data_IF_212163859015
#
_entry.id   IF_212163859015
#
_cell.length_a   1.000
_cell.length_b   1.000
_cell.length_c   1.000
_cell.angle_alpha   90.00
_cell.angle_beta   90.00
_cell.angle_gamma   90.00
#
_symmetry.space_group_name_H-M   'P 1'
#
loop_
_entity.id
_entity.type
_entity.pdbx_description
1 polymer ?
#
# COMPACT_ATOMS: atom_id res chain seq x y z
N UNK A 1 -40.13 30.75 55.45
CA UNK A 1 -39.01 30.04 55.84
C UNK A 1 -38.81 29.45 54.88
N UNK A 2 -37.66 29.53 54.72
CA UNK A 2 -36.78 28.79 53.51
C UNK A 2 -36.74 28.79 52.02
N UNK A 3 -36.10 29.53 51.66
CA UNK A 3 -35.72 29.25 49.77
C UNK A 3 -34.91 27.62 49.74
N UNK A 4 -34.77 26.93 48.73
CA UNK A 4 -33.65 26.52 48.05
C UNK A 4 -33.37 26.96 46.96
N UNK A 5 -32.21 26.96 46.38
CA UNK A 5 -31.92 28.03 45.27
C UNK A 5 -31.76 26.99 44.40
N UNK A 6 -31.89 26.23 43.04
CA UNK A 6 -30.84 26.03 41.98
C UNK A 6 -30.40 26.78 41.56
N UNK A 7 -28.52 26.30 41.59
CA UNK A 7 -27.68 27.37 40.45
C UNK A 7 -28.00 26.82 39.17
N UNK A 8 -28.05 27.86 38.27
CA UNK A 8 -27.23 27.78 36.89
C UNK A 8 -25.63 28.38 36.79
N UNK A 9 -24.86 27.38 36.15
CA UNK A 9 -23.49 28.05 35.49
C UNK A 9 -22.95 27.50 34.31
N UNK A 10 -23.39 27.93 33.13
CA UNK A 10 -22.81 29.79 33.16
C UNK A 10 -21.28 29.00 32.84
N UNK A 11 -21.18 29.68 31.01
CA UNK A 11 -19.75 30.04 30.37
C UNK A 11 -19.44 30.87 30.96
N UNK A 12 -17.88 30.88 30.86
CA UNK A 12 -16.67 31.63 30.50
C UNK A 12 -15.43 31.09 30.25
N UNK A 13 -15.07 31.66 29.33
CA UNK A 13 -13.58 31.68 28.27
C UNK A 13 -12.99 32.72 29.68
N UNK A 14 -11.46 32.75 28.75
CA UNK A 14 -9.97 33.40 29.27
C UNK A 14 -9.20 33.15 29.93
N UNK A 15 -8.07 32.90 29.83
CA UNK A 15 -7.50 33.87 28.75
C UNK A 15 -5.98 33.03 28.60
N UNK A 16 -5.21 33.57 27.53
CA UNK A 16 -4.01 33.41 27.34
C UNK A 16 -2.84 34.20 28.09
N UNK A 17 -1.72 33.97 28.70
CA UNK A 17 -0.79 34.61 29.24
C UNK A 17 0.84 34.37 28.25
N UNK A 18 1.03 34.96 27.95
CA UNK A 18 2.53 35.05 27.55
C UNK A 18 3.96 35.57 28.51
N UNK A 19 4.51 34.89 28.71
CA UNK A 19 5.58 35.03 29.56
C UNK A 19 6.84 35.02 28.84
N UNK A 20 7.68 35.97 28.61
CA UNK A 20 9.36 35.74 27.98
C UNK A 20 9.98 35.71 29.35
N UNK A 21 10.72 34.60 29.15
CA UNK A 21 12.01 34.34 29.94
C UNK A 21 13.17 34.18 29.77
N UNK A 22 14.33 34.69 29.36
CA UNK A 22 15.33 35.22 28.86
C UNK A 22 16.28 33.79 29.29
N UNK A 23 17.29 33.58 28.17
CA UNK A 23 18.63 32.96 27.79
C UNK A 23 18.81 32.41 28.97
N UNK A 24 19.41 31.25 28.48
CA UNK A 24 20.39 30.13 28.81
C UNK A 24 20.74 29.30 27.69
N UNK A 25 21.95 29.15 27.04
CA UNK A 25 22.43 28.70 25.94
C UNK A 25 22.75 27.23 26.39
N UNK A 26 22.18 26.11 25.83
CA UNK A 26 22.33 24.98 25.62
C UNK A 26 22.47 24.48 24.21
N UNK A 27 23.63 24.07 23.97
CA UNK A 27 23.86 23.46 22.71
C UNK A 27 23.72 22.27 22.43
N UNK A 28 22.35 21.71 21.54
CA UNK A 28 22.02 20.69 21.37
C UNK A 28 23.58 19.20 21.07
N UNK A 29 23.18 18.73 22.24
CA UNK A 29 23.51 17.60 22.22
C UNK A 29 23.57 16.68 21.06
N UNK A 30 24.28 16.35 20.43
CA UNK A 30 24.16 15.58 19.18
C UNK A 30 23.85 13.96 19.81
N UNK A 31 22.89 13.65 19.44
CA UNK A 31 21.90 12.36 19.56
C UNK A 31 23.15 11.34 19.03
N UNK A 32 23.67 10.62 20.38
CA UNK A 32 24.41 9.58 20.08
C UNK A 32 23.21 8.54 19.09
N UNK A 33 24.27 7.44 18.76
CA UNK A 33 24.02 6.70 17.59
C UNK A 33 23.95 5.81 18.48
N UNK A 34 22.71 4.85 18.54
CA UNK A 34 22.64 3.36 19.87
C UNK A 34 23.92 2.79 19.14
N UNK A 35 24.66 2.35 20.18
CA UNK A 35 25.64 1.07 20.16
C UNK A 35 25.17 -0.72 18.90
N UNK A 36 25.78 -0.25 18.61
CA UNK A 36 25.57 -1.69 17.61
C UNK A 36 25.56 -2.55 18.62
N UNK A 37 24.56 -3.40 18.73
CA UNK A 37 24.09 -4.53 19.65
C UNK A 37 25.06 -6.05 18.91
N UNK A 38 25.31 -6.48 20.11
CA UNK A 38 26.25 -7.52 19.45
C UNK A 38 25.92 -8.68 19.06
N UNK A 39 26.45 -8.96 17.57
CA UNK A 39 25.67 -10.01 16.71
C UNK A 39 25.36 -11.06 17.52
N UNK A 40 24.01 -11.37 17.45
CA UNK A 40 23.79 -12.79 17.57
C UNK A 40 24.66 -13.63 16.25
N UNK A 41 25.13 -14.74 16.59
CA UNK A 41 26.12 -15.31 15.32
C UNK A 41 24.48 -15.66 14.93
N UNK A 42 24.63 -15.38 13.37
CA UNK A 42 23.75 -15.80 12.27
C UNK A 42 23.91 -17.57 12.20
N UNK A 43 23.43 -18.34 12.22
CA UNK A 43 23.90 -19.76 12.85
C UNK A 43 25.07 -19.66 10.73
N UNK A 44 26.19 -19.55 11.54
CA UNK A 44 27.17 -20.64 10.85
C UNK A 44 26.72 -21.41 10.79
N UNK A 45 27.11 -22.56 9.39
CA UNK A 45 26.34 -23.63 9.13
C UNK A 45 26.90 -24.80 10.37
N UNK A 46 26.03 -24.88 10.49
CA UNK A 46 26.05 -26.24 11.71
C UNK A 46 26.01 -25.65 13.03
N UNK A 47 26.05 -24.53 13.70
CA UNK A 47 25.64 -24.19 14.73
C UNK A 47 24.33 -23.58 15.38
N UNK A 48 23.13 -24.55 16.59
CA UNK A 48 22.26 -23.88 17.09
C UNK A 48 22.54 -22.36 17.86
N UNK A 49 21.35 -21.75 17.54
CA UNK A 49 21.12 -20.16 17.92
C UNK A 49 19.74 -20.23 18.22
N UNK A 50 19.46 -20.14 19.47
CA UNK A 50 18.40 -19.60 20.35
C UNK A 50 17.65 -18.20 19.82
N UNK A 51 16.94 -18.30 18.81
CA UNK A 51 16.07 -17.14 18.10
C UNK A 51 14.74 -16.83 18.76
N UNK A 52 14.61 -16.09 19.94
CA UNK A 52 13.49 -15.59 20.59
C UNK A 52 12.52 -14.67 19.91
N UNK A 53 12.81 -14.51 18.08
CA UNK A 53 12.05 -13.70 17.47
C UNK A 53 12.41 -14.00 16.19
N UNK A 54 10.97 -15.10 15.40
CA UNK A 54 11.34 -16.04 14.55
C UNK A 54 10.79 -14.54 13.04
N UNK A 55 11.07 -15.20 12.37
CA UNK A 55 10.44 -14.52 10.74
C UNK A 55 10.06 -15.08 9.78
N UNK A 56 9.33 -14.80 9.31
CA UNK A 56 8.64 -15.65 8.05
C UNK A 56 7.87 -14.85 6.84
N UNK A 57 8.28 -15.17 5.41
CA UNK A 57 7.29 -14.34 4.28
C UNK A 57 6.66 -15.07 3.84
N UNK A 58 5.43 -14.22 3.63
CA UNK A 58 4.64 -15.00 3.22
C UNK A 58 4.38 -15.29 1.80
N UNK A 59 4.96 -14.62 0.76
CA UNK A 59 5.12 -14.30 -0.55
C UNK A 59 6.67 -14.10 -1.06
N UNK A 60 6.66 -14.71 -1.82
CA UNK A 60 7.69 -14.44 -2.68
C UNK A 60 7.63 -13.37 -4.07
N UNK A 61 8.25 -11.89 -3.41
CA UNK A 61 7.93 -10.82 -4.17
C UNK A 61 8.77 -11.23 -5.85
N UNK A 62 8.48 -10.65 -6.75
CA UNK A 62 8.21 -10.16 -8.16
C UNK A 62 9.06 -8.86 -8.43
N UNK A 63 10.44 -8.83 -8.79
CA UNK A 63 10.90 -7.60 -9.49
C UNK A 63 10.16 -6.48 -10.16
N UNK A 64 10.01 -5.50 -9.75
CA UNK A 64 9.30 -4.30 -10.40
C UNK A 64 9.48 -2.96 -10.98
N UNK A 65 9.78 -2.63 -12.24
CA UNK A 65 10.60 -1.32 -12.10
C UNK A 65 9.51 0.05 -12.19
N UNK A 66 9.88 0.67 -11.42
CA UNK A 66 9.11 1.80 -10.87
C UNK A 66 9.22 2.83 -12.03
N UNK A 67 8.34 4.02 -11.83
CA UNK A 67 8.64 5.52 -12.18
C UNK A 67 10.03 5.78 -11.60
N UNK A 68 10.57 5.90 -10.30
CA UNK A 68 11.48 6.43 -10.26
C UNK A 68 12.91 5.85 -10.82
N UNK A 69 12.21 4.62 -11.90
CA UNK A 69 13.76 3.83 -12.58
C UNK A 69 14.42 3.24 -11.67
N UNK A 70 13.75 2.51 -10.19
CA UNK A 70 14.15 1.80 -9.53
C UNK A 70 13.93 0.28 -9.72
N UNK A 71 14.21 -0.92 -9.08
CA UNK A 71 13.44 -2.16 -9.57
C UNK A 71 13.22 -2.36 -7.54
N UNK A 72 11.62 -2.53 -7.46
CA UNK A 72 11.28 -2.47 -6.48
C UNK A 72 10.82 -4.14 -5.85
N UNK A 73 11.02 -4.51 -4.39
CA UNK A 73 10.72 -5.51 -4.42
C UNK A 73 9.44 -5.70 -2.82
N UNK A 74 8.08 -5.52 -3.15
CA UNK A 74 7.03 -5.49 -1.76
C UNK A 74 6.40 -6.10 -1.66
N UNK A 75 7.10 -6.68 -0.36
CA UNK A 75 6.40 -7.65 0.22
C UNK A 75 6.06 -7.99 1.87
N UNK A 76 5.60 -8.97 2.36
CA UNK A 76 5.57 -8.78 3.77
C UNK A 76 6.27 -10.02 4.65
N UNK A 77 7.09 -9.30 5.86
CA UNK A 77 7.29 -10.00 6.81
C UNK A 77 6.57 -9.89 7.90
N UNK A 78 5.95 -11.38 8.21
CA UNK A 78 5.60 -11.92 9.47
C UNK A 78 6.75 -12.05 10.60
N UNK A 79 6.78 -11.24 11.55
CA UNK A 79 7.20 -11.65 13.05
C UNK A 79 6.84 -12.40 14.46
N UNK A 80 7.11 -12.95 14.64
CA UNK A 80 6.68 -13.66 16.08
C UNK A 80 7.53 -13.56 16.95
N UNK A 81 6.86 -12.80 18.24
CA UNK A 81 8.08 -12.95 19.52
C UNK A 81 7.20 -14.22 20.10
N UNK A 82 8.40 -15.15 20.64
CA UNK A 82 8.39 -17.43 20.70
C UNK A 82 8.26 -16.81 22.14
N UNK A 83 8.97 -15.45 22.87
CA UNK A 83 9.57 -15.47 24.37
C UNK A 83 8.77 -14.96 25.01
N UNK A 84 8.94 -15.74 26.48
CA UNK A 84 8.03 -15.09 27.36
C UNK A 84 7.83 -13.40 28.04
N UNK A 85 8.42 -12.42 27.31
CA UNK A 85 8.75 -10.87 27.99
C UNK A 85 8.25 -10.94 26.44
N UNK A 86 7.58 -9.31 27.14
CA UNK A 86 7.24 -8.48 25.43
C UNK A 86 8.79 -8.07 24.92
N UNK A 87 8.47 -7.95 23.63
CA UNK A 87 9.73 -7.53 23.00
C UNK A 87 9.38 -6.37 22.32
N UNK A 88 10.45 -5.57 22.34
CA UNK A 88 10.62 -4.37 21.61
C UNK A 88 11.05 -4.44 19.76
N UNK A 89 10.32 -4.20 18.83
CA UNK A 89 11.30 -3.92 17.64
C UNK A 89 12.07 -2.97 17.22
N UNK A 90 13.33 -2.90 17.18
CA UNK A 90 14.36 -1.72 16.86
C UNK A 90 14.69 -1.66 15.72
N UNK A 91 14.64 -2.27 14.57
CA UNK A 91 15.10 -2.19 13.54
C UNK A 91 14.50 -3.67 12.57
N UNK A 92 14.77 -3.45 11.34
CA UNK A 92 14.43 -4.62 10.35
C UNK A 92 15.62 -4.23 9.11
N UNK A 93 16.12 -5.08 8.96
CA UNK A 93 17.54 -4.77 7.58
C UNK A 93 17.05 -5.59 6.87
N UNK A 94 17.03 -5.78 5.12
CA UNK A 94 17.21 -6.50 4.05
C UNK A 94 18.72 -6.24 3.49
N UNK A 95 18.93 -7.82 2.76
CA UNK A 95 20.48 -7.67 2.26
C UNK A 95 20.47 -8.59 1.74
N UNK A 96 21.04 -8.24 0.66
CA UNK A 96 21.68 -8.89 -0.53
C UNK A 96 22.84 -9.85 -0.21
N UNK A 97 22.44 -11.71 0.20
CA UNK A 97 23.66 -12.29 0.98
C UNK A 97 24.33 -12.53 -0.34
N UNK A 98 24.91 -12.50 -1.49
CA UNK A 98 25.19 -12.78 -2.50
C UNK A 98 26.48 -11.10 -3.11
N UNK A 99 25.99 -10.16 -2.96
CA UNK A 99 26.61 -8.96 -3.22
C UNK A 99 27.17 -8.38 -1.44
N UNK A 100 26.35 -8.62 -0.39
CA UNK A 100 26.57 -8.06 0.68
C UNK A 100 26.45 -6.87 1.33
N UNK A 101 25.15 -6.63 0.68
CA UNK A 101 24.57 -4.91 0.00
C UNK A 101 23.23 -5.16 1.19
N UNK A 102 23.04 -3.65 1.60
CA UNK A 102 21.76 -3.49 2.24
C UNK A 102 21.13 -2.70 1.43
N UNK A 103 19.92 -3.31 1.45
CA UNK A 103 18.78 -2.85 0.05
C UNK A 103 17.62 -2.37 1.09
N UNK A 104 17.55 -2.43 2.14
CA UNK A 104 16.58 -1.63 3.00
C UNK A 104 17.26 -1.84 4.67
N UNK A 105 16.62 -0.47 5.13
CA UNK A 105 16.86 -0.49 6.40
C UNK A 105 15.67 0.31 7.09
N UNK A 106 15.60 -0.43 8.30
CA UNK A 106 13.90 0.16 9.05
C UNK A 106 14.51 0.60 10.27
N UNK A 107 14.53 1.65 10.97
CA UNK A 107 14.70 1.87 12.65
C UNK A 107 13.57 3.12 12.62
N UNK A 108 13.51 3.29 14.20
CA UNK A 108 12.37 4.62 14.65
C UNK A 108 11.26 4.71 13.74
N UNK A 109 11.12 5.97 13.35
CA UNK A 109 9.94 6.22 12.80
C UNK A 109 9.42 5.63 11.33
N UNK A 110 10.65 5.18 10.73
CA UNK A 110 10.63 4.44 9.17
C UNK A 110 10.22 3.11 10.25
N UNK A 111 10.30 2.71 10.71
CA UNK A 111 9.74 1.09 11.27
C UNK A 111 8.91 1.17 12.02
N UNK A 112 8.48 2.36 12.65
CA UNK A 112 6.87 2.82 12.84
C UNK A 112 6.06 3.16 11.85
N UNK A 113 6.33 2.95 10.96
CA UNK A 113 5.50 3.52 9.68
C UNK A 113 5.57 2.04 8.69
N UNK A 114 6.39 1.26 9.11
CA UNK A 114 6.20 -0.19 8.20
C UNK A 114 5.90 -1.59 8.95
N UNK A 115 5.47 -1.36 10.49
CA UNK A 115 5.41 -2.29 10.89
C UNK A 115 4.10 -2.07 11.79
N UNK A 116 3.02 -3.21 11.88
CA UNK A 116 2.09 -3.15 12.82
C UNK A 116 1.72 -4.63 13.43
N UNK A 117 1.79 -4.65 14.97
CA UNK A 117 1.15 -5.97 15.69
C UNK A 117 -0.02 -6.89 14.71
N UNK A 118 -0.45 -7.44 14.41
CA UNK A 118 -1.66 -8.37 14.45
C UNK A 118 -3.01 -8.01 15.35
N UNK A 119 -3.94 -7.62 14.73
CA UNK A 119 -5.05 -7.68 15.35
C UNK A 119 -5.43 -5.73 15.80
N UNK A 120 -4.05 -4.98 15.62
CA UNK A 120 -4.24 -3.74 15.88
C UNK A 120 -5.55 -2.87 14.99
N UNK A 121 -6.23 -2.16 15.62
CA UNK A 121 -7.35 -1.44 15.33
C UNK A 121 -6.57 -0.43 14.26
N UNK A 122 -7.64 0.29 13.42
CA UNK A 122 -8.05 1.22 12.78
C UNK A 122 -7.29 2.70 12.91
N UNK A 123 -6.44 3.43 12.71
CA UNK A 123 -6.35 4.54 13.99
C UNK A 123 -5.34 4.43 15.27
N UNK A 124 -5.08 3.13 15.56
CA UNK A 124 -4.35 3.25 16.69
C UNK A 124 -2.96 3.88 16.47
N UNK A 125 -2.22 4.30 17.67
CA UNK A 125 -1.06 4.79 17.88
C UNK A 125 0.00 3.86 17.59
N UNK A 126 1.13 3.90 16.44
CA UNK A 126 1.78 3.13 15.93
C UNK A 126 2.70 2.31 17.27
N UNK A 127 3.18 1.21 17.45
CA UNK A 127 3.66 0.48 18.60
C UNK A 127 4.40 -0.24 18.06
N UNK A 128 6.01 -0.44 17.93
CA UNK A 128 6.79 -1.69 18.32
C UNK A 128 7.01 -2.52 19.05
N UNK A 129 6.08 -2.46 19.63
CA UNK A 129 5.47 -3.76 21.01
C UNK A 129 5.22 -4.86 20.29
N UNK A 130 5.52 -6.04 20.66
CA UNK A 130 5.45 -7.61 20.53
C UNK A 130 5.34 -8.25 22.04
N UNK A 131 3.51 -8.56 22.52
CA UNK A 131 3.58 -9.37 23.27
C UNK A 131 3.99 -10.63 23.36
N UNK A 132 4.09 -11.62 24.47
CA UNK A 132 4.81 -13.21 23.77
C UNK A 132 3.38 -13.59 23.18
N UNK A 133 3.92 -14.72 22.68
CA UNK A 133 3.07 -15.24 21.67
C UNK A 133 2.13 -14.48 20.48
N UNK A 134 2.85 -12.68 20.66
CA UNK A 134 1.94 -11.73 19.39
C UNK A 134 2.52 -12.07 18.59
N UNK A 135 2.05 -12.20 17.22
CA UNK A 135 2.51 -11.56 15.50
C UNK A 135 2.64 -10.26 15.36
N UNK A 136 3.74 -9.64 14.58
CA UNK A 136 3.17 -8.56 13.79
C UNK A 136 3.65 -8.34 12.55
N UNK A 137 3.61 -7.40 11.69
CA UNK A 137 4.14 -7.53 9.87
C UNK A 137 4.60 -6.74 9.66
N UNK A 138 6.12 -6.38 8.72
CA UNK A 138 6.44 -5.69 8.82
C UNK A 138 6.23 -5.63 7.10
N UNK A 139 5.96 -4.63 6.70
CA UNK A 139 5.91 -3.99 5.05
C UNK A 139 7.07 -3.85 4.32
N UNK A 140 8.03 -5.07 3.62
CA UNK A 140 9.30 -4.22 3.17
C UNK A 140 8.85 -3.80 1.51
N UNK A 141 9.54 -3.04 1.17
CA UNK A 141 9.71 -2.24 -0.15
C UNK A 141 11.31 -2.44 -0.16
N UNK A 142 12.22 -3.21 -0.92
CA UNK A 142 13.43 -3.69 -0.88
C UNK A 142 13.66 -2.99 -2.67
N UNK A 143 14.93 -2.33 -2.48
CA UNK A 143 15.15 -1.56 -3.39
C UNK A 143 15.98 -1.97 -4.15
N UNK A 144 16.16 -2.54 -5.33
CA UNK A 144 17.03 -3.30 -5.79
C UNK A 144 18.03 -2.29 -7.05
N UNK A 145 19.68 -2.20 -6.71
CA UNK A 145 20.07 -1.18 -7.36
C UNK A 145 20.09 -1.70 -8.90
N UNK A 146 20.30 -0.83 -10.30
CA UNK A 146 20.71 -1.23 -11.49
C UNK A 146 21.70 -1.97 -11.63
N UNK A 147 21.76 -3.64 -12.78
CA UNK A 147 22.52 -4.57 -12.80
C UNK A 147 22.87 -5.60 -12.04
N UNK A 148 21.81 -5.30 -11.49
CA UNK A 148 21.43 -7.35 -10.28
C UNK A 148 20.78 -7.59 -10.89
N UNK A 149 21.52 -9.10 -11.02
CA UNK A 149 21.05 -10.26 -11.91
C UNK A 149 19.87 -10.98 -10.77
N UNK A 150 19.14 -12.04 -11.23
CA UNK A 150 18.33 -12.60 -10.45
C UNK A 150 18.63 -14.14 -10.83
N UNK A 151 18.21 -15.18 -10.01
CA UNK A 151 17.77 -14.87 -8.62
C UNK A 151 18.80 -14.61 -7.51
N UNK A 152 18.09 -13.31 -7.00
CA UNK A 152 18.60 -12.68 -6.44
C UNK A 152 18.42 -13.73 -4.93
N UNK A 153 19.32 -13.64 -3.61
CA UNK A 153 19.23 -13.96 -2.12
C UNK A 153 19.41 -13.01 -1.25
N UNK A 154 18.15 -13.07 -0.62
CA UNK A 154 17.95 -11.69 0.35
C UNK A 154 17.73 -12.65 1.65
N UNK A 155 18.61 -11.75 3.13
CA UNK A 155 18.26 -12.23 3.82
C UNK A 155 17.78 -11.13 5.10
N UNK A 156 17.72 -11.24 5.98
CA UNK A 156 16.67 -10.44 7.15
C UNK A 156 17.09 -10.11 8.28
N UNK A 157 18.06 -9.27 8.67
CA UNK A 157 18.13 -8.83 10.28
C UNK A 157 16.99 -8.49 10.73
N UNK A 158 15.93 -8.95 11.97
CA UNK A 158 15.23 -8.34 12.81
C UNK A 158 16.15 -8.40 14.27
N UNK A 159 16.28 -6.77 14.46
CA UNK A 159 16.79 -6.20 15.76
C UNK A 159 15.35 -6.21 16.92
N UNK A 160 15.75 -6.55 18.17
CA UNK A 160 14.23 -6.28 19.10
C UNK A 160 15.39 -6.05 20.35
N UNK A 161 14.61 -5.36 21.40
CA UNK A 161 15.10 -5.15 22.54
C UNK A 161 14.30 -5.75 23.82
N UNK A 162 14.72 -6.27 24.93
CA UNK A 162 13.45 -7.36 26.05
C UNK A 162 14.09 -6.38 27.03
N UNK A 163 13.07 -6.38 28.08
CA UNK A 163 13.14 -5.15 29.78
C UNK A 163 14.50 -6.21 30.03
N UNK A 164 14.76 -7.03 30.17
CA UNK A 164 15.78 -7.63 31.05
C UNK A 164 16.03 -9.02 29.59
N UNK A 165 17.11 -9.87 30.40
CA UNK A 165 17.54 -11.25 30.08
C UNK A 165 17.03 -12.15 30.64
N UNK A 166 16.66 -13.36 29.46
CA UNK A 166 16.18 -14.28 29.89
C UNK A 166 16.79 -15.68 29.72
N UNK A 167 17.61 -16.14 30.81
CA UNK A 167 18.10 -17.55 30.36
C UNK A 167 19.29 -17.27 29.77
N UNK A 168 19.35 -18.02 28.30
CA UNK A 168 20.32 -17.26 27.22
C UNK A 168 20.33 -16.32 26.66
N UNK A 169 19.02 -16.03 26.61
CA UNK A 169 18.01 -14.67 25.26
C UNK A 169 19.09 -13.23 25.92
N UNK A 170 19.39 -12.53 25.76
CA UNK A 170 20.54 -11.39 25.97
C UNK A 170 19.19 -10.06 25.75
N UNK A 171 19.26 -9.24 26.35
CA UNK A 171 18.35 -8.22 26.48
C UNK A 171 18.32 -7.45 24.92
N UNK A 172 19.42 -7.68 24.61
CA UNK A 172 19.60 -6.87 22.99
C UNK A 172 19.88 -8.32 22.02
N UNK A 173 19.10 -8.45 21.02
CA UNK A 173 19.18 -9.41 19.94
C UNK A 173 18.88 -9.26 18.62
N UNK A 174 19.61 -9.04 17.90
CA UNK A 174 19.48 -8.89 16.42
C UNK A 174 19.36 -10.90 15.65
N UNK A 175 18.25 -10.98 14.91
CA UNK A 175 18.31 -12.24 14.58
C UNK A 175 18.29 -12.06 12.87
N UNK A 176 19.00 -13.39 12.40
CA UNK A 176 18.98 -13.28 11.04
C UNK A 176 17.89 -14.52 10.61
N UNK A 177 16.72 -14.06 10.21
CA UNK A 177 15.82 -14.64 9.40
C UNK A 177 15.25 -14.98 8.27
N UNK A 178 14.40 -15.50 8.12
CA UNK A 178 13.28 -15.47 6.58
C UNK A 178 14.76 -15.34 5.41
N UNK A 179 15.38 -16.43 5.31
CA UNK A 179 16.21 -15.98 4.24
C UNK A 179 15.12 -16.63 2.99
N UNK A 180 15.20 -15.46 1.94
CA UNK A 180 14.51 -15.38 0.85
C UNK A 180 15.34 -15.58 -0.65
N UNK A 181 15.14 -16.57 -1.84
CA UNK A 181 15.40 -16.53 -3.07
C UNK A 181 14.23 -15.97 -3.75
N UNK A 182 14.57 -15.06 -4.56
CA UNK A 182 14.11 -14.28 -5.48
C UNK A 182 14.33 -14.61 -6.79
N UNK A 183 13.65 -15.61 -7.19
CA UNK A 183 13.52 -15.68 -8.89
C UNK A 183 13.54 -14.71 -9.90
N UNK A 184 14.24 -15.07 -10.89
CA UNK A 184 13.91 -14.14 -11.93
C UNK A 184 12.51 -14.13 -12.86
N UNK A 185 11.42 -13.47 -12.17
CA UNK A 185 9.97 -13.43 -12.19
C UNK A 185 9.90 -11.85 -13.20
N UNK A 186 9.06 -12.14 -14.24
CA UNK A 186 8.64 -10.30 -14.51
C UNK A 186 7.54 -10.11 -14.20
N UNK A 187 7.00 -8.96 -14.21
CA UNK A 187 5.90 -8.31 -13.75
C UNK A 187 4.69 -8.53 -15.29
N UNK A 188 3.15 -8.79 -15.09
CA UNK A 188 2.56 -8.48 -16.56
C UNK A 188 2.77 -7.12 -17.17
N UNK A 189 2.64 -7.16 -18.38
CA UNK A 189 3.06 -5.81 -19.29
C UNK A 189 1.58 -5.75 -19.84
N UNK A 190 1.02 -4.79 -19.45
CA UNK A 190 -0.65 -4.34 -19.66
C UNK A 190 -0.67 -3.14 -20.00
N UNK A 191 -1.99 -2.85 -21.27
CA UNK A 191 -1.82 -1.65 -22.11
C UNK A 191 -2.39 -0.88 -20.65
N UNK A 192 -2.86 0.76 -20.74
CA UNK A 192 -3.57 0.99 -19.87
C UNK A 192 -4.90 0.76 -19.96
N UNK A 193 -5.55 1.03 -18.82
CA UNK A 193 -7.15 0.42 -19.49
C UNK A 193 -7.77 2.13 -19.36
N UNK A 194 -7.42 2.97 -19.23
CA UNK A 194 -7.75 4.27 -19.39
C UNK A 194 -6.47 5.01 -19.96
N UNK A 195 -7.51 6.28 -20.69
CA UNK A 195 -7.06 6.69 -21.83
C UNK A 195 -7.02 8.53 -21.34
N UNK A 196 -5.93 9.24 -21.45
CA UNK A 196 -5.50 10.81 -21.73
C UNK A 196 -4.94 10.49 -20.47
N UNK A 197 -4.96 12.12 -19.86
CA UNK A 197 -3.89 12.99 -19.43
C UNK A 197 -4.71 12.97 -17.77
N UNK A 198 -3.90 13.40 -16.46
CA UNK A 198 -4.21 13.54 -15.40
C UNK A 198 -4.58 12.46 -14.28
N UNK A 199 -4.82 11.21 -14.91
CA UNK A 199 -4.82 10.25 -13.92
C UNK A 199 -3.72 9.95 -12.31
N UNK A 200 -3.98 10.29 -11.45
CA UNK A 200 -3.20 10.16 -10.41
C UNK A 200 -3.27 8.45 -10.10
N UNK A 201 -2.19 7.94 -9.24
CA UNK A 201 -1.79 6.92 -8.22
C UNK A 201 -2.96 6.94 -7.05
N UNK A 202 -3.71 6.91 -6.78
CA UNK A 202 -4.56 7.45 -5.55
C UNK A 202 -3.65 6.10 -4.06
N UNK A 203 -3.60 5.37 -4.31
CA UNK A 203 -3.48 4.44 -3.14
C UNK A 203 -2.31 3.11 -3.64
N UNK A 204 -1.61 3.08 -4.48
CA UNK A 204 -0.86 2.18 -4.75
C UNK A 204 0.38 2.06 -4.17
N UNK A 205 1.45 1.51 -5.12
CA UNK A 205 2.50 0.69 -4.64
C UNK A 205 3.88 2.14 -4.64
N UNK A 206 4.80 2.12 -3.64
CA UNK A 206 5.48 1.02 -2.82
C UNK A 206 6.14 1.48 -1.58
N UNK A 207 6.93 2.33 -1.03
CA UNK A 207 7.85 2.40 -0.22
C UNK A 207 7.13 2.79 1.02
N UNK A 208 6.06 4.11 1.25
CA UNK A 208 5.15 4.58 1.63
C UNK A 208 3.87 3.06 1.89
N UNK A 209 3.62 2.22 3.38
CA UNK A 209 2.39 1.75 3.38
C UNK A 209 0.73 2.56 3.00
N UNK A 210 0.74 2.45 2.05
CA UNK A 210 -1.03 2.90 1.85
C UNK A 210 -1.85 2.12 2.32
N UNK A 211 -3.50 2.65 2.52
CA UNK A 211 -4.28 1.70 2.71
C UNK A 211 -4.30 -0.19 1.75
N UNK A 212 -3.99 0.32 0.73
CA UNK A 212 -3.67 -0.67 -0.07
C UNK A 212 -2.24 -2.01 0.13
N UNK A 213 -1.33 -1.15 0.63
CA UNK A 213 -0.38 -1.99 0.58
C UNK A 213 -0.41 -2.95 2.66
N UNK A 214 -0.57 -1.67 3.04
CA UNK A 214 -1.46 -2.27 4.22
C UNK A 214 -2.35 -3.42 4.65
N UNK A 215 -3.10 -3.26 3.50
CA UNK A 215 -4.17 -4.40 3.66
C UNK A 215 -3.83 -5.79 4.30
N UNK A 216 -4.06 -6.80 4.73
CA UNK A 216 -4.11 -8.00 4.95
C UNK A 216 -5.53 -8.63 5.37
N UNK A 217 -6.27 -9.64 4.64
CA UNK A 217 -7.29 -9.79 4.95
C UNK A 217 -7.68 -11.42 5.29
N UNK A 218 -7.99 -11.57 6.44
CA UNK A 218 -7.96 -12.69 6.74
C UNK A 218 -9.22 -13.44 6.22
N UNK A 219 -9.07 -14.13 4.56
CA UNK A 219 -10.29 -15.06 4.46
C UNK A 219 -10.01 -16.13 4.51
N UNK A 220 -11.36 -17.40 4.54
CA UNK A 220 -11.09 -18.83 4.70
C UNK A 220 -10.02 -19.44 5.44
N UNK A 221 -9.76 -18.70 6.83
CA UNK A 221 -8.70 -19.58 7.50
C UNK A 221 -7.11 -18.91 6.84
N UNK A 222 -7.36 -18.16 5.74
CA UNK A 222 -5.59 -17.82 5.69
C UNK A 222 -5.62 -15.88 5.16
N UNK A 223 -4.21 -15.17 5.53
CA UNK A 223 -4.10 -13.86 4.97
C UNK A 223 -3.94 -13.99 3.72
N UNK A 224 -4.85 -12.95 2.23
CA UNK A 224 -4.24 -12.33 1.56
C UNK A 224 -3.59 -11.06 1.20
N UNK A 225 -3.36 -11.39 0.35
CA UNK A 225 -2.82 -9.22 0.26
C UNK A 225 -3.28 -9.08 -1.28
N UNK A 226 -4.34 -9.09 -1.47
CA UNK A 226 -5.40 -8.56 -2.68
C UNK A 226 -4.84 -7.27 -3.32
N UNK A 227 -4.92 -6.55 -2.40
CA UNK A 227 -4.60 -5.28 -2.97
C UNK A 227 -2.73 -4.52 -2.57
N UNK A 228 -2.11 -5.31 -2.65
CA UNK A 228 -0.79 -5.30 -2.61
C UNK A 228 0.28 -4.39 -3.59
N UNK A 229 -0.50 -4.58 -4.87
CA UNK A 229 -0.06 -3.66 -6.20
C UNK A 229 -1.40 -2.84 -6.84
N UNK A 230 -2.28 -3.06 -5.79
CA UNK A 230 -3.72 -2.17 -6.65
C UNK A 230 -3.30 -0.81 -6.63
N UNK A 231 -4.11 0.20 -7.85
CA UNK A 231 -3.84 0.89 -8.21
C UNK A 231 -5.13 1.54 -7.54
N UNK A 232 -5.89 2.49 -7.21
CA UNK A 232 -6.83 3.57 -7.33
C UNK A 232 -6.87 4.76 -8.16
N UNK A 233 -7.12 4.95 -9.64
CA UNK A 233 -6.84 6.04 -10.35
C UNK A 233 -7.97 6.77 -10.10
N UNK A 234 -7.78 8.12 -9.93
CA UNK A 234 -8.54 9.41 -9.81
C UNK A 234 -7.97 10.60 -10.88
N UNK A 235 -8.82 11.39 -11.00
CA UNK A 235 -8.35 12.05 -12.23
C UNK A 235 -8.86 13.72 -12.09
N UNK A 236 -7.36 14.45 -12.04
CA UNK A 236 -7.69 15.87 -11.76
C UNK A 236 -8.13 16.41 -13.20
N UNK A 237 -9.03 17.42 -13.08
CA UNK A 237 -9.40 18.23 -14.05
C UNK A 237 -8.43 19.27 -14.50
N UNK A 238 -8.58 20.08 -15.67
CA UNK A 238 -7.83 21.11 -15.93
C UNK A 238 -7.07 22.06 -15.72
N UNK A 239 -7.96 22.30 -14.16
CA UNK A 239 -7.62 23.00 -13.45
C UNK A 239 -7.36 22.87 -11.50
N UNK A 240 -6.52 21.27 -11.82
CA UNK A 240 -5.79 20.41 -11.02
C UNK A 240 -7.05 20.21 -9.67
N UNK A 241 -8.08 20.05 -10.06
CA UNK A 241 -9.13 19.34 -9.18
C UNK A 241 -9.68 18.22 -9.14
N UNK A 242 -9.78 17.72 -8.07
CA UNK A 242 -10.54 16.15 -8.25
C UNK A 242 -11.71 16.31 -8.28
N UNK A 243 -12.46 17.29 -7.85
CA UNK A 243 -14.21 17.51 -7.88
C UNK A 243 -14.56 19.02 -8.15
N UNK A 244 -15.84 19.40 -8.98
CA UNK A 244 -16.08 20.83 -9.04
C UNK A 244 -17.75 21.31 -8.77
N UNK A 245 -17.99 19.93 -7.79
CA UNK A 245 -19.21 20.07 -7.36
C UNK A 245 -19.17 19.61 -5.84
N UNK A 246 -20.21 19.83 -4.99
CA UNK A 246 -20.44 19.04 -3.78
C UNK A 246 -19.90 17.40 -3.52
N UNK A 247 -19.26 17.11 -2.27
CA UNK A 247 -18.29 16.01 -2.36
C UNK A 247 -19.23 14.89 -2.09
N UNK A 248 -20.35 14.62 -1.52
CA UNK A 248 -21.50 14.00 -1.71
C UNK A 248 -22.19 13.24 -3.17
N UNK A 249 -21.83 13.99 -4.29
CA UNK A 249 -21.96 13.72 -5.47
C UNK A 249 -21.12 13.53 -6.48
N UNK A 250 -21.64 12.11 -7.18
CA UNK A 250 -21.11 11.63 -8.23
C UNK A 250 -20.24 12.51 -9.73
N UNK A 251 -21.70 13.05 -9.89
CA UNK A 251 -21.90 14.08 -10.99
C UNK A 251 -20.46 15.45 -10.73
N UNK A 252 -20.20 15.24 -9.29
CA UNK A 252 -18.87 16.49 -9.01
C UNK A 252 -17.63 15.95 -9.37
N UNK A 253 -17.19 14.78 -10.18
CA UNK A 253 -16.12 14.23 -10.33
C UNK A 253 -16.55 13.90 -11.71
N UNK A 254 -15.68 14.84 -12.39
CA UNK A 254 -15.73 14.83 -13.52
C UNK A 254 -15.34 13.63 -14.68
N UNK A 255 -14.77 12.72 -14.11
CA UNK A 255 -14.08 11.72 -14.71
C UNK A 255 -15.01 10.27 -14.03
N UNK A 256 -16.40 10.67 -13.56
CA UNK A 256 -17.15 9.51 -13.49
C UNK A 256 -17.66 9.36 -14.55
N UNK A 257 -17.43 7.66 -14.80
CA UNK A 257 -18.44 7.35 -16.40
C UNK A 257 -17.99 7.35 -17.18
N UNK A 258 -16.04 7.57 -17.31
CA UNK A 258 -15.02 7.61 -18.65
C UNK A 258 -15.04 6.13 -18.64
N UNK A 259 -14.88 5.59 -19.96
CA UNK A 259 -14.47 4.32 -20.82
C UNK A 259 -13.58 3.64 -20.02
N UNK A 260 -13.84 2.24 -19.73
CA UNK A 260 -12.70 1.34 -19.45
C UNK A 260 -12.75 0.08 -19.98
N UNK A 261 -11.56 0.10 -20.47
CA UNK A 261 -11.29 -0.98 -21.36
C UNK A 261 -9.99 -2.14 -20.70
N UNK A 262 -10.52 -3.56 -21.12
CA UNK A 262 -9.29 -4.47 -21.48
C UNK A 262 -8.26 -4.24 -21.48
N UNK A 263 -7.08 -4.60 -20.58
CA UNK A 263 -5.69 -4.30 -20.60
C UNK A 263 -4.97 -5.08 -21.15
N UNK A 264 -5.47 -6.12 -21.33
CA UNK A 264 -4.78 -7.34 -22.63
C UNK A 264 -5.56 -8.28 -22.82
N UNK A 265 -5.28 -9.03 -23.87
CA UNK A 265 -6.17 -10.25 -24.74
C UNK A 265 -6.58 -11.23 -23.57
N UNK A 266 -7.12 -11.73 -23.24
CA UNK A 266 -8.07 -12.38 -22.50
C UNK A 266 -9.32 -12.98 -22.25
N UNK A 267 -10.04 -13.34 -21.06
CA UNK A 267 -11.04 -14.01 -21.15
C UNK A 267 -11.67 -13.61 -20.16
N UNK A 268 -12.66 -12.98 -19.87
CA UNK A 268 -13.61 -12.81 -18.98
C UNK A 268 -14.52 -13.98 -18.11
N UNK A 269 -14.12 -14.01 -16.87
CA UNK A 269 -14.21 -15.06 -15.84
C UNK A 269 -15.38 -14.89 -14.98
N UNK A 270 -15.15 -13.48 -14.46
CA UNK A 270 -16.54 -12.93 -13.53
C UNK A 270 -16.92 -11.32 -14.11
N UNK A 271 -18.26 -11.06 -14.10
CA UNK A 271 -18.99 -9.77 -14.44
C UNK A 271 -19.77 -9.67 -12.89
N UNK A 272 -19.68 -8.37 -12.50
CA UNK A 272 -20.82 -8.40 -11.42
C UNK A 272 -21.54 -6.62 -11.75
N UNK A 273 -22.49 -6.51 -11.99
CA UNK A 273 -23.73 -5.28 -12.26
C UNK A 273 -24.88 -4.80 -11.87
N UNK A 274 -25.08 -3.54 -12.10
CA UNK A 274 -26.26 -3.28 -11.26
C UNK A 274 -26.12 -3.14 -9.77
N UNK A 275 -25.12 -3.02 -8.66
CA UNK A 275 -24.90 -2.35 -7.49
C UNK A 275 -25.20 -1.28 -8.06
N UNK A 276 -25.15 -0.20 -6.55
CA UNK A 276 -25.60 1.22 -7.03
C UNK A 276 -24.11 1.72 -6.40
N UNK A 277 -24.29 3.18 -6.72
CA UNK A 277 -23.00 3.87 -6.15
C UNK A 277 -22.89 3.76 -4.88
N UNK A 278 -22.03 3.83 -4.20
CA UNK A 278 -21.66 4.12 -2.54
C UNK A 278 -21.84 5.95 -2.84
N UNK A 279 -22.23 6.55 -1.53
CA UNK A 279 -22.12 7.84 -1.64
C UNK A 279 -20.60 8.16 -1.55
N UNK A 280 -20.17 9.52 -2.41
CA UNK A 280 -18.84 9.84 -2.12
C UNK A 280 -18.66 10.87 -0.32
N UNK A 281 -17.53 10.48 -0.52
CA UNK A 281 -16.83 11.23 1.25
C UNK A 281 -17.14 10.63 2.37
N UNK A 282 -17.55 9.35 2.26
CA UNK A 282 -18.42 8.19 3.17
C UNK A 282 -17.31 7.28 2.84
N UNK A 283 -16.99 6.52 4.03
CA UNK A 283 -16.93 4.68 3.89
C UNK A 283 -18.18 4.14 4.36
N UNK A 284 -18.41 3.41 3.07
CA UNK A 284 -19.83 2.48 3.52
C UNK A 284 -19.69 1.64 4.69
N UNK A 285 -20.78 1.42 5.55
CA UNK A 285 -21.23 0.68 6.57
C UNK A 285 -21.91 -0.29 5.66
N UNK A 286 -21.40 -1.70 6.56
CA UNK A 286 -21.83 -3.24 6.46
C UNK A 286 -22.39 -3.81 5.21
N UNK A 287 -21.52 -3.28 4.58
CA UNK A 287 -21.64 -4.56 3.02
C UNK A 287 -21.15 -5.53 3.64
N UNK A 288 -22.09 -6.31 2.66
CA UNK A 288 -21.61 -7.88 2.39
C UNK A 288 -20.54 -7.90 1.66
N UNK A 289 -19.39 -9.40 1.87
CA UNK A 289 -18.40 -9.46 1.54
C UNK A 289 -18.41 -9.37 0.20
N UNK A 290 -19.27 -9.89 -0.61
CA UNK A 290 -19.38 -10.15 -1.67
C UNK A 290 -19.48 -8.54 -2.94
N UNK A 291 -20.04 -7.64 -2.29
CA UNK A 291 -20.44 -6.24 -3.09
C UNK A 291 -18.94 -5.45 -2.58
N UNK A 292 -17.79 -6.11 -1.76
CA UNK A 292 -16.51 -5.31 -1.62
C UNK A 292 -16.06 -4.53 -2.43
N UNK A 293 -15.77 -5.14 -3.87
CA UNK A 293 -15.17 -4.74 -4.79
C UNK A 293 -16.60 -4.15 -5.68
N UNK A 294 -17.73 -3.98 -5.38
CA UNK A 294 -18.64 -3.25 -5.98
C UNK A 294 -18.92 -4.03 -7.59
N UNK A 295 -19.35 -3.23 -8.81
CA UNK A 295 -19.51 -3.41 -10.18
C UNK A 295 -18.26 -3.72 -10.21
N UNK A 296 -17.81 -4.93 -11.02
CA UNK A 296 -16.38 -5.19 -11.41
C UNK A 296 -16.33 -6.56 -12.52
N UNK A 297 -15.70 -6.30 -13.17
CA UNK A 297 -14.97 -7.58 -14.52
C UNK A 297 -13.77 -8.32 -13.78
N UNK A 298 -13.57 -9.64 -13.80
CA UNK A 298 -12.07 -10.32 -13.58
C UNK A 298 -12.26 -10.76 -15.25
N UNK A 299 -10.49 -10.34 -15.34
CA UNK A 299 -10.45 -11.15 -16.89
C UNK A 299 -9.11 -12.24 -16.30
N UNK A 300 -8.95 -13.41 -16.76
CA UNK A 300 -8.18 -14.32 -17.03
C UNK A 300 -7.17 -13.90 -17.80
N UNK A 301 -5.53 -14.08 -17.89
CA UNK A 301 -4.55 -13.28 -18.74
C UNK A 301 -4.56 -15.58 -19.48
N UNK A 302 -3.47 -15.27 -20.71
CA UNK A 302 -3.01 -16.52 -21.03
C UNK A 302 -1.49 -17.01 -19.88
N UNK A 303 -1.10 -15.79 -19.34
CA UNK A 303 -0.01 -16.40 -18.20
C UNK A 303 -1.09 -16.67 -17.26
N UNK A 304 -1.95 -17.10 -17.02
CA UNK A 304 -3.13 -17.75 -16.11
C UNK A 304 -3.40 -16.24 -14.43
N UNK A 305 -2.58 -15.19 -14.84
CA UNK A 305 -3.08 -14.38 -13.74
C UNK A 305 -3.97 -13.62 -14.20
N UNK A 306 -4.79 -12.62 -12.98
CA UNK A 306 -6.24 -12.24 -13.52
C UNK A 306 -6.01 -10.49 -13.62
N UNK A 307 -6.88 -10.26 -13.59
CA UNK A 307 -7.16 -8.66 -13.37
C UNK A 307 -8.19 -8.35 -12.97
N UNK A 308 -8.66 -7.25 -12.00
CA UNK A 308 -9.86 -6.97 -11.58
C UNK A 308 -9.67 -5.83 -11.85
N UNK A 309 -10.94 -5.00 -12.45
CA UNK A 309 -11.64 -3.45 -12.55
C UNK A 309 -13.02 -3.65 -11.79
N UNK A 310 -12.84 -2.85 -10.36
CA UNK A 310 -13.30 -2.61 -9.50
C UNK A 310 -14.55 -1.43 -9.65
N UNK A 311 -15.15 -0.91 -8.86
CA UNK A 311 -15.91 -0.32 -8.67
C UNK A 311 -16.52 0.37 -9.50
N UNK A 312 -17.13 0.14 -11.26
CA UNK A 312 -17.83 0.25 -12.35
C UNK A 312 -19.20 0.80 -11.81
N UNK A 313 -18.95 1.80 -12.74
CA UNK A 313 -20.77 2.44 -12.67
C UNK A 313 -22.11 1.45 -12.69
N UNK A 314 -22.92 1.34 -11.92
CA UNK A 314 -24.28 0.50 -12.07
C UNK A 314 -24.48 0.94 -13.75
N UNK A 315 -25.16 -0.67 -14.31
CA UNK A 315 -25.39 -0.78 -15.59
C UNK A 315 -24.16 -0.53 -16.70
N UNK A 316 -23.40 -0.31 -16.25
CA UNK A 316 -22.01 -0.08 -17.17
C UNK A 316 -21.44 -0.83 -18.13
N UNK A 317 -21.30 -2.56 -17.35
CA UNK A 317 -20.73 -3.46 -18.34
C UNK A 317 -22.05 -4.06 -18.88
N UNK A 318 -23.34 -3.66 -18.74
CA UNK A 318 -24.18 -3.72 -19.70
C UNK A 318 -24.48 -4.36 -21.01
N UNK A 319 -24.00 -5.86 -20.97
CA UNK A 319 -23.62 -7.10 -21.33
C UNK A 319 -22.77 -7.00 -22.92
N UNK A 320 -21.88 -5.95 -22.30
CA UNK A 320 -20.60 -5.78 -23.23
C UNK A 320 -19.75 -6.91 -23.25
N UNK A 321 -19.75 -7.40 -22.13
CA UNK A 321 -18.61 -8.51 -21.81
C UNK A 321 -19.97 -9.37 -20.63
N UNK A 322 -19.55 -10.61 -20.93
CA UNK A 322 -19.93 -11.96 -19.72
C UNK A 322 -18.84 -12.77 -19.72
N UNK A 323 -19.16 -13.76 -18.74
CA UNK A 323 -18.35 -14.88 -18.35
C UNK A 323 -17.93 -15.74 -19.43
N UNK A 324 -16.71 -16.06 -19.89
CA UNK A 324 -16.21 -16.90 -20.75
C UNK A 324 -15.99 -16.40 -22.54
N UNK A 325 -16.51 -14.99 -22.30
CA UNK A 325 -16.15 -14.21 -23.72
C UNK A 325 -14.53 -13.79 -23.62
N UNK A 326 -14.02 -14.22 -24.97
CA UNK A 326 -12.56 -13.87 -24.96
C UNK A 326 -12.69 -12.28 -25.31
N UNK A 327 -11.63 -11.17 -25.04
CA UNK A 327 -11.42 -10.07 -25.40
C UNK A 327 -10.28 -9.65 -25.53
N UNK A 328 -9.84 -8.71 -26.39
CA UNK A 328 -9.46 -8.08 -26.74
C UNK A 328 -8.24 -6.97 -26.09
N UNK A 329 -7.26 -6.35 -26.16
CA UNK A 329 -6.81 -5.40 -25.14
C UNK A 329 -7.65 -4.01 -25.90
N UNK A 330 -8.03 -2.98 -25.22
CA UNK A 330 -8.66 -1.90 -25.68
C UNK A 330 -10.18 -2.09 -25.68
N UNK A 331 -10.62 -3.75 -25.55
CA UNK A 331 -12.52 -3.74 -25.71
C UNK A 331 -12.96 -3.08 -24.57
N UNK A 332 -13.72 -2.12 -24.57
CA UNK A 332 -14.68 -1.82 -23.38
C UNK A 332 -15.10 -1.99 -22.54
N UNK A 333 -15.44 -2.42 -21.48
CA UNK A 333 -15.89 -3.17 -20.53
C UNK A 333 -16.49 -3.00 -19.61
N UNK A 334 -16.58 -1.36 -19.47
CA UNK A 334 -17.49 -0.87 -18.09
C UNK A 334 -17.38 0.54 -18.15
N UNK A 335 -17.54 0.99 -17.75
CA UNK A 335 -17.21 2.82 -16.98
C UNK A 335 -16.84 2.66 -15.45
N UNK A 336 -15.54 3.51 -15.34
CA UNK A 336 -15.70 4.20 -13.93
C UNK A 336 -16.58 4.70 -13.18
N UNK A 337 -16.95 4.03 -11.78
CA UNK A 337 -17.97 4.44 -10.97
C UNK A 337 -17.73 4.91 -9.39
N UNK A 338 -18.54 4.41 -8.15
CA UNK A 338 -18.22 4.76 -7.72
C UNK A 338 -18.58 3.15 -6.34
N UNK A 339 -19.13 2.32 -7.10
CA UNK A 339 -19.93 1.14 -6.45
C UNK A 339 -19.16 0.36 -5.27
N UNK A 340 -19.95 -0.58 -4.41
CA UNK A 340 -18.88 -1.34 -3.09
C UNK A 340 -18.40 -0.29 -2.47
N UNK A 341 -17.23 -0.83 -1.59
CA UNK A 341 -16.30 -0.12 -0.84
C UNK A 341 -15.74 0.87 -1.48
N UNK A 342 -16.24 1.89 -1.67
CA UNK A 342 -15.51 3.05 -2.63
C UNK A 342 -15.94 4.18 -1.50
N UNK A 343 -15.26 5.28 -1.44
CA UNK A 343 -15.71 6.35 -0.85
C UNK A 343 -15.36 7.80 -1.51
N UNK A 344 -14.95 7.20 -2.91
CA UNK A 344 -15.11 8.72 -4.48
C UNK A 344 -14.88 7.59 -5.35
N UNK A 345 -15.45 8.25 -6.93
CA UNK A 345 -15.67 7.95 -7.96
C UNK A 345 -13.63 7.58 -8.25
N UNK A 346 -13.76 6.37 -8.27
CA UNK A 346 -11.32 5.83 -8.82
C UNK A 346 -12.61 4.64 -9.66
N UNK A 347 -11.45 4.06 -10.56
CA UNK A 347 -11.05 3.19 -11.38
C UNK A 347 -10.07 1.99 -10.09
N UNK A 348 -10.25 1.04 -9.21
CA UNK A 348 -9.49 0.18 -8.54
C UNK A 348 -9.22 -0.89 -9.65
N UNK A 349 -7.72 -0.72 -9.96
CA UNK A 349 -7.30 -1.73 -10.99
C UNK A 349 -6.48 -2.61 -10.16
N UNK A 350 -6.10 -4.27 -10.22
CA UNK A 350 -5.12 -4.63 -9.46
C UNK A 350 -5.09 -6.37 -10.46
N UNK A 351 -3.42 -6.76 -10.60
CA UNK A 351 -3.33 -7.93 -10.81
C UNK A 351 -3.11 -9.33 -9.90
N UNK A 352 -4.14 -10.20 -10.14
CA UNK A 352 -4.01 -11.06 -9.01
C UNK A 352 -3.48 -12.39 -9.57
N UNK A 353 -2.78 -13.53 -8.44
CA UNK A 353 -2.52 -14.82 -8.34
C UNK A 353 -3.97 -15.72 -8.59
N UNK A 354 -5.06 -15.32 -8.57
CA UNK A 354 -6.51 -16.07 -8.43
C UNK A 354 -7.38 -15.32 -9.09
N UNK A 355 -8.58 -16.08 -9.14
CA UNK A 355 -10.13 -15.35 -9.90
C UNK A 355 -10.60 -14.82 -8.62
N UNK A 356 -10.48 -15.11 -7.04
CA UNK A 356 -10.88 -14.17 -6.73
C UNK A 356 -10.68 -12.83 -6.29
N UNK A 357 -11.69 -11.18 -6.65
CA UNK A 357 -10.52 -10.44 -5.83
C UNK A 357 -10.20 -9.70 -4.42
N UNK A 358 -10.63 -10.90 -3.71
CA UNK A 358 -10.14 -10.80 -2.17
C UNK A 358 -9.72 -11.87 -1.33
N UNK A 359 -9.37 -12.85 -1.94
CA UNK A 359 -8.94 -14.21 -1.40
C UNK A 359 -7.82 -14.68 -2.64
N UNK A 360 -7.08 -13.63 -3.08
CA UNK A 360 -6.21 -13.77 -3.89
C UNK A 360 -4.58 -12.81 -3.07
N UNK A 361 -3.43 -13.45 -4.05
CA UNK A 361 -2.50 -11.89 -3.89
C UNK A 361 -2.17 -10.94 -4.69
N UNK A 362 -1.96 -9.78 -4.31
CA UNK A 362 -1.53 -8.72 -5.74
C UNK A 362 -0.51 -9.45 -6.37
N UNK A 363 0.00 -8.99 -7.40
CA UNK A 363 1.34 -9.52 -8.46
C UNK A 363 1.63 -7.88 -9.06
N UNK A 364 2.55 -7.46 -9.60
CA UNK A 364 3.01 -6.76 -9.40
C UNK A 364 2.48 -6.49 -11.53
N UNK A 365 2.98 -5.24 -11.87
CA UNK A 365 2.70 -4.81 -13.05
C UNK A 365 3.39 -3.80 -13.72
N UNK A 366 3.45 -3.54 -14.92
CA UNK A 366 4.03 -2.80 -15.52
C UNK A 366 3.25 -2.24 -16.85
N UNK A 367 2.56 -0.46 -17.20
CA UNK A 367 2.44 -0.72 -18.71
C UNK A 367 3.30 -0.13 -19.89
N UNK A 368 2.68 -1.11 -20.60
CA UNK A 368 3.58 -1.23 -21.70
C UNK A 368 3.85 0.46 -22.50
N UNK A 369 2.99 1.43 -22.08
CA UNK A 369 3.70 2.87 -22.80
C UNK A 369 2.45 3.73 -21.29
N UNK A 370 3.53 4.64 -20.84
CA UNK A 370 2.51 5.48 -20.28
C UNK A 370 3.91 6.97 -20.20
N UNK A 371 2.91 8.16 -20.03
CA UNK A 371 3.89 9.33 -19.87
C UNK A 371 3.83 9.56 -18.14
N UNK A 372 4.96 9.70 -17.33
CA UNK A 372 5.07 10.89 -16.02
C UNK A 372 4.88 11.82 -16.26
N UNK A 373 3.68 12.74 -15.56
CA UNK A 373 3.54 13.94 -15.87
C UNK A 373 4.19 14.63 -14.39
N UNK A 374 3.95 14.28 -13.06
CA UNK A 374 4.56 14.27 -11.86
C UNK A 374 3.97 13.98 -10.93
N UNK A 375 4.34 14.47 -9.87
CA UNK A 375 3.72 14.38 -8.69
C UNK A 375 3.29 14.75 -8.03
N UNK A 376 1.91 14.20 -6.67
CA UNK A 376 1.46 15.17 -6.26
C UNK A 376 2.17 15.35 -4.73
N UNK A 377 1.96 16.53 -4.40
CA UNK A 377 2.43 17.13 -3.07
C UNK A 377 1.14 16.31 -1.59
N UNK A 378 1.34 15.70 -1.20
CA UNK A 378 0.78 15.57 -0.18
C UNK A 378 0.01 14.58 0.09
N UNK A 379 -1.15 14.33 -0.10
CA UNK A 379 -2.24 13.30 -0.17
C UNK A 379 -3.21 13.49 -1.13
N UNK A 380 -3.74 11.95 -1.16
CA UNK A 380 -5.12 12.28 -2.16
C UNK A 380 -5.97 12.51 -1.68
N UNK A 381 -6.05 12.48 -0.16
CA UNK A 381 -7.46 12.97 1.00
C UNK A 381 -7.35 14.00 0.70
N UNK A 382 -6.17 15.03 0.58
CA UNK A 382 -6.58 16.61 0.66
C UNK A 382 -7.40 17.20 -0.72
N UNK A 383 -7.25 16.35 -1.57
CA UNK A 383 -7.63 16.49 -2.95
C UNK A 383 -9.65 16.68 -2.80
N UNK A 384 -10.16 16.12 -1.67
CA UNK A 384 -11.52 16.22 -1.33
C UNK A 384 -11.67 17.39 -1.09
N UNK A 385 -11.28 18.34 -0.43
CA UNK A 385 -11.31 20.02 -0.19
C UNK A 385 -11.69 20.28 -1.10
N UNK A 386 -11.63 19.81 -2.40
CA UNK A 386 -12.07 20.64 -3.52
C UNK A 386 -11.13 22.02 -4.02
N UNK A 387 -10.01 21.95 -3.62
CA UNK A 387 -8.67 22.95 -3.42
C UNK A 387 -8.25 22.06 -4.60
N UNK A 388 -7.06 22.89 -5.23
CA UNK A 388 -6.69 22.35 -6.72
C UNK A 388 -5.36 21.51 -6.31
N UNK A 389 -4.63 20.82 -6.44
CA UNK A 389 -3.53 19.99 -6.81
C UNK A 389 -2.40 20.56 -6.62
N UNK A 390 -1.33 20.63 -6.06
CA UNK A 390 -0.11 20.91 -5.99
C UNK A 390 0.72 19.30 -6.78
N UNK A 391 1.03 19.67 -8.45
CA UNK A 391 1.56 19.02 -8.90
C UNK A 391 3.26 19.24 -9.11
N UNK A 392 4.58 18.77 -8.39
CA UNK A 392 5.83 18.59 -8.89
C UNK A 392 6.18 17.89 -10.14
N UNK A 393 6.44 18.72 -10.97
CA UNK A 393 6.61 18.01 -13.08
C UNK A 393 7.60 16.77 -13.08
N UNK A 394 7.27 16.08 -13.45
CA UNK A 394 8.09 15.17 -13.85
C UNK A 394 9.40 15.41 -14.05
N UNK A 395 10.80 14.68 -13.89
CA UNK A 395 12.45 14.81 -14.45
C UNK A 395 11.70 14.40 -16.14
N UNK A 396 12.93 15.53 -16.80
CA UNK A 396 12.50 15.43 -18.31
C UNK A 396 12.73 14.42 -19.02
N UNK A 397 14.21 13.60 -18.04
CA UNK A 397 14.45 12.05 -18.33
C UNK A 397 13.66 10.87 -18.28
N UNK A 398 12.27 11.50 -17.91
CA UNK A 398 11.60 10.23 -16.87
C UNK A 398 10.02 10.08 -17.63
N UNK A 399 9.83 11.66 -18.48
CA UNK A 399 8.98 11.89 -18.65
C UNK A 399 7.55 10.51 -20.07
N UNK A 400 8.83 9.57 -20.55
CA UNK A 400 8.11 8.50 -20.99
C UNK A 400 8.67 7.50 -20.10
N UNK A 401 7.56 6.47 -19.72
CA UNK A 401 7.63 5.50 -19.01
C UNK A 401 7.07 4.42 -19.14
N UNK A 402 7.70 3.81 -20.52
CA UNK A 402 7.02 2.60 -20.92
C UNK A 402 8.05 1.56 -20.04
N UNK A 403 6.87 0.10 -20.18
CA UNK A 403 7.42 -1.25 -18.95
C UNK A 403 7.43 -0.52 -17.58
N UNK A 404 7.04 0.54 -17.39
CA UNK A 404 6.83 0.91 -15.67
C UNK A 404 5.84 1.07 -15.05
N UNK A 405 5.83 0.61 -13.47
CA UNK A 405 4.99 0.78 -12.68
C UNK A 405 4.97 2.32 -12.33
N UNK A 406 3.39 3.10 -12.36
CA UNK A 406 3.08 4.25 -11.79
C UNK A 406 3.32 3.93 -10.11
N UNK A 407 4.21 5.36 -9.78
CA UNK A 407 3.87 4.95 -7.89
C UNK A 407 3.26 5.61 -7.08
N UNK A 408 2.80 5.38 -6.05
CA UNK A 408 1.43 6.37 -5.34
C UNK A 408 2.11 7.47 -5.14
N UNK A 409 1.05 8.23 -5.65
CA UNK A 409 1.15 9.64 -6.04
C UNK A 409 1.78 10.25 -7.41
N UNK A 410 2.10 9.56 -8.14
CA UNK A 410 2.39 9.54 -9.33
C UNK A 410 1.06 10.38 -10.69
N UNK A 411 1.38 11.48 -11.09
CA UNK A 411 0.36 11.73 -11.76
C UNK A 411 1.05 10.97 -13.46
N UNK A 412 0.60 10.47 -14.15
CA UNK A 412 0.26 9.90 -15.32
C UNK A 412 -0.94 9.97 -16.39
N UNK A 413 -0.16 10.18 -17.96
CA UNK A 413 -0.77 10.06 -19.18
C UNK A 413 -0.88 8.76 -19.61
N UNK A 414 -2.02 8.26 -20.08
CA UNK A 414 -2.53 7.02 -21.17
C UNK A 414 -2.55 7.74 -22.34
N UNK A 415 -1.85 6.84 -23.37
CA UNK A 415 -2.15 6.90 -24.80
C UNK A 415 -4.06 6.99 -24.91
N UNK A 416 -4.30 7.63 -25.99
CA UNK A 416 -5.63 7.55 -26.06
C UNK A 416 -6.12 5.93 -26.73
N UNK A 417 -7.37 5.66 -25.47
CA UNK A 417 -7.85 4.67 -26.10
C UNK A 417 -8.43 4.60 -28.09
N UNK A 418 -8.31 4.13 -28.25
CA UNK A 418 -8.56 3.82 -29.84
C UNK A 418 -9.39 3.18 -29.87
#
# INVERSE_FOLDING_TARGET
MRRTQRTARGCAAVAAASLLGAGLGLTPAAAAAPPAGTPSAASRAGQDAITPVTASTTTVPVPVRGTDGRTHLAYELTVVNESTLPATLTGVTVQDRDGHRTLLKLTGDALGAHFRPSGSAPGTKPTDQLSPGRQGRVWIDAVVPAGISFPLRLGHQVSVTYPKAVGIIPEQVTESVANLTVPDRHPVVLRPPLGGAGWLDGNGCCDQVTPHRGAGSPLNGSTYFAERFAIDFVRLGADDRLRTGAVDKVSSYPYYGVPVTAAADGEIVSVVDGLPDSTPGESPANLPLSDYAGNHVVERLPGGEYLLYAHLAPGSTGGRVRPGQKVTAGTRIGQLGNSGNSDAPHLHFQVMNGPDPLASDGLPFVFSSMSLQGGLQGSVDSLFSGKPARISPAPADRADADEEMPLYLDQVAFPANG
#
